data_IF_464618121761
#
_entry.id   IF_464618121761
#
_cell.length_a   1.000
_cell.length_b   1.000
_cell.length_c   1.000
_cell.angle_alpha   90.00
_cell.angle_beta   90.00
_cell.angle_gamma   90.00
#
_symmetry.space_group_name_H-M   'P 1'
#
loop_
_entity.id
_entity.type
_entity.pdbx_description
1 polymer ?
#
# COMPACT_ATOMS: atom_id res chain seq x y z
N UNK A 1 -20.88 15.67 2.98
CA UNK A 1 -19.09 16.27 2.30
C UNK A 1 -19.10 17.47 1.07
N UNK A 2 -18.60 18.04 1.33
CA UNK A 2 -18.47 19.02 -0.19
C UNK A 2 -17.42 18.50 -0.93
N UNK A 3 -17.53 18.82 -2.19
CA UNK A 3 -16.40 18.59 -3.04
C UNK A 3 -15.32 18.32 -2.39
N UNK A 4 -14.73 19.56 -1.91
CA UNK A 4 -13.35 19.94 -1.77
C UNK A 4 -12.85 18.91 -0.23
N UNK A 5 -13.71 18.55 0.48
CA UNK A 5 -13.62 18.09 1.73
C UNK A 5 -13.59 16.28 1.03
N UNK A 6 -13.83 15.90 -0.01
CA UNK A 6 -13.77 14.60 -0.71
C UNK A 6 -12.74 14.39 -1.01
N UNK A 7 -12.51 15.15 -1.86
CA UNK A 7 -10.74 15.64 -2.59
C UNK A 7 -9.56 15.51 -1.83
N UNK A 8 -9.79 15.76 -0.32
CA UNK A 8 -9.01 16.10 0.51
C UNK A 8 -8.61 14.67 1.86
N UNK A 9 -9.93 14.21 1.60
CA UNK A 9 -9.87 12.58 2.07
C UNK A 9 -9.94 11.72 1.36
N UNK A 10 -9.70 11.83 0.00
CA UNK A 10 -9.33 11.12 -1.78
C UNK A 10 -7.62 11.46 -0.99
N UNK A 11 -7.20 11.93 -1.18
CA UNK A 11 -5.94 12.40 -0.82
C UNK A 11 -5.16 11.78 0.11
N UNK A 12 -5.53 11.68 1.46
CA UNK A 12 -4.91 11.16 2.54
C UNK A 12 -5.32 9.48 2.09
N UNK A 13 -6.23 9.10 2.07
CA UNK A 13 -6.05 8.12 1.74
C UNK A 13 -5.58 6.98 0.45
N UNK A 14 -4.98 8.25 -0.59
CA UNK A 14 -3.78 7.79 -1.08
C UNK A 14 -2.43 7.83 -0.94
N UNK A 15 -2.42 8.60 -0.16
CA UNK A 15 -1.09 8.51 1.30
C UNK A 15 -1.08 7.40 1.84
N UNK A 16 -2.19 7.13 2.64
CA UNK A 16 -2.07 5.88 3.13
C UNK A 16 -1.81 4.74 2.76
N UNK A 17 -2.72 4.37 1.79
CA UNK A 17 -2.39 3.02 0.40
C UNK A 17 -0.83 2.94 0.23
N UNK A 18 -0.37 4.42 -0.26
CA UNK A 18 1.18 4.09 -0.61
C UNK A 18 2.01 3.74 0.39
N UNK A 19 1.56 4.02 1.98
CA UNK A 19 2.46 4.09 3.06
C UNK A 19 2.32 2.67 3.17
N UNK A 20 1.19 1.78 3.25
CA UNK A 20 0.72 0.23 3.44
C UNK A 20 1.39 -0.50 2.29
N UNK A 21 1.51 -0.03 1.39
CA UNK A 21 1.86 -0.86 0.14
C UNK A 21 3.46 -0.61 0.25
N UNK A 22 4.78 0.44 0.84
CA UNK A 22 5.66 0.39 0.62
C UNK A 22 6.04 -1.01 2.15
N UNK A 23 5.22 -0.85 2.98
CA UNK A 23 5.97 -1.26 4.27
C UNK A 23 5.56 -3.05 4.08
N UNK A 24 4.87 -3.13 3.30
CA UNK A 24 3.84 -4.38 2.65
C UNK A 24 5.26 -5.00 1.96
N UNK A 25 5.61 -4.19 0.89
CA UNK A 25 6.92 -4.50 0.20
C UNK A 25 8.08 -4.94 0.76
N UNK A 26 8.35 -4.33 2.18
CA UNK A 26 9.53 -4.87 2.77
C UNK A 26 8.86 -6.21 3.31
N UNK A 27 8.22 -6.52 3.96
CA UNK A 27 7.68 -7.98 4.25
C UNK A 27 7.82 -9.03 3.37
N UNK A 28 7.40 -8.61 2.12
CA UNK A 28 7.24 -9.30 0.74
C UNK A 28 9.15 -9.86 0.49
N UNK A 29 10.04 -8.91 0.52
CA UNK A 29 11.30 -9.01 -0.01
C UNK A 29 12.31 -9.26 1.31
N UNK A 30 11.61 -9.67 2.76
CA UNK A 30 12.19 -10.27 4.02
C UNK A 30 11.73 -11.56 3.65
N UNK A 31 10.54 -11.82 3.40
CA UNK A 31 9.95 -13.67 3.39
C UNK A 31 10.63 -14.31 2.19
N UNK A 32 10.67 -13.28 0.84
CA UNK A 32 11.11 -13.97 -0.28
C UNK A 32 12.81 -14.37 0.33
N UNK A 33 13.60 -13.55 0.98
CA UNK A 33 15.02 -13.86 1.33
C UNK A 33 14.64 -14.43 2.31
N UNK A 34 14.33 -14.55 3.05
CA UNK A 34 14.41 -15.85 4.53
C UNK A 34 13.69 -16.92 3.76
N UNK A 35 13.12 -17.41 2.54
CA UNK A 35 12.40 -18.47 1.60
C UNK A 35 13.94 -19.12 0.79
N UNK A 36 14.52 -18.23 0.37
CA UNK A 36 15.82 -18.97 -0.02
C UNK A 36 16.85 -19.21 0.45
N UNK A 37 16.74 -18.26 1.76
CA UNK A 37 17.88 -19.55 2.79
C UNK A 37 17.61 -20.27 3.87
N UNK A 38 18.55 -21.44 3.40
CA UNK A 38 18.34 -22.71 4.36
C UNK A 38 18.67 -22.68 5.39
N UNK A 39 19.46 -21.94 6.25
CA UNK A 39 19.90 -21.72 7.07
C UNK A 39 18.49 -21.23 8.25
N UNK A 40 17.70 -20.33 7.82
CA UNK A 40 16.46 -19.73 8.39
C UNK A 40 15.63 -20.82 8.62
N UNK A 41 15.21 -20.70 9.95
CA UNK A 41 14.00 -21.56 10.44
C UNK A 41 12.95 -21.47 9.72
N UNK A 42 12.28 -23.03 9.60
CA UNK A 42 11.02 -23.34 8.84
C UNK A 42 9.36 -22.51 9.33
N UNK A 43 9.95 -22.32 10.86
CA UNK A 43 8.92 -21.61 11.89
C UNK A 43 9.33 -20.08 11.90
N UNK A 44 9.96 -19.30 11.10
CA UNK A 44 10.31 -18.24 10.78
C UNK A 44 9.62 -17.90 9.59
N UNK A 45 9.86 -18.39 8.67
CA UNK A 45 9.51 -18.49 7.22
C UNK A 45 7.80 -18.37 7.17
N UNK A 46 7.18 -19.44 7.70
CA UNK A 46 5.85 -19.45 7.90
C UNK A 46 5.50 -17.95 8.69
N UNK A 47 5.96 -17.74 9.97
CA UNK A 47 5.71 -16.50 10.62
C UNK A 47 5.55 -15.13 9.56
N UNK A 48 6.49 -14.82 8.54
CA UNK A 48 6.36 -14.40 7.57
C UNK A 48 5.66 -14.51 6.42
N UNK A 49 5.32 -15.57 6.15
CA UNK A 49 3.93 -15.75 5.41
C UNK A 49 2.60 -15.27 6.22
N UNK A 50 2.75 -15.92 7.24
CA UNK A 50 1.11 -15.27 7.45
C UNK A 50 1.26 -14.12 7.78
N UNK A 51 2.39 -13.50 8.12
CA UNK A 51 2.23 -11.83 8.21
C UNK A 51 2.11 -11.03 6.51
N UNK A 52 2.39 -12.06 5.82
CA UNK A 52 2.02 -10.80 4.41
C UNK A 52 0.57 -11.55 3.78
N UNK A 53 0.45 -12.78 4.28
CA UNK A 53 -1.12 -12.83 3.92
C UNK A 53 -2.24 -11.85 5.04
N UNK A 54 -2.13 -11.53 5.94
CA UNK A 54 -2.31 -10.64 6.86
C UNK A 54 -2.49 -9.57 6.24
N UNK A 55 -0.91 -8.73 5.62
CA UNK A 55 -1.25 -7.80 4.72
C UNK A 55 -2.22 -7.48 3.42
N UNK A 56 -1.77 -8.50 2.85
CA UNK A 56 -2.44 -8.68 1.81
C UNK A 56 -4.16 -8.45 1.55
N UNK A 57 -4.43 -9.12 2.69
CA UNK A 57 -6.06 -8.71 2.95
C UNK A 57 -6.43 -7.24 3.14
N UNK A 58 -5.14 -6.59 4.36
CA UNK A 58 -5.85 -5.25 4.88
C UNK A 58 -6.09 -4.37 3.76
N UNK A 59 -4.51 -4.32 2.57
CA UNK A 59 -3.96 -3.53 1.63
C UNK A 59 -5.46 -3.73 0.33
N UNK A 60 -5.87 -5.24 0.52
CA UNK A 60 -6.83 -4.79 -0.72
C UNK A 60 -8.57 -4.23 0.03
N UNK A 61 -8.67 -4.92 0.86
CA UNK A 61 -10.07 -3.43 1.64
C UNK A 61 -9.74 -2.35 2.24
N UNK A 62 -8.33 -1.91 2.02
CA UNK A 62 -8.16 -0.69 1.90
C UNK A 62 -8.33 0.08 0.17
N UNK A 63 -7.78 -0.82 -0.74
CA UNK A 63 -7.72 -0.38 -2.33
C UNK A 63 -9.63 -0.08 -2.86
N UNK A 64 -10.21 -1.25 -1.98
CA UNK A 64 -11.50 -1.29 -2.55
C UNK A 64 -11.99 0.10 -2.01
N UNK A 65 -11.74 0.65 -1.26
CA UNK A 65 -11.79 1.77 0.10
C UNK A 65 -11.59 3.08 -1.03
N UNK A 66 -10.37 3.08 -1.43
CA UNK A 66 -10.04 4.15 -2.26
C UNK A 66 -10.93 4.03 -3.40
N UNK A 67 -10.98 3.09 -4.73
CA UNK A 67 -11.65 2.54 -5.38
C UNK A 67 -13.15 3.11 -5.25
N UNK A 68 -13.97 2.98 -4.35
CA UNK A 68 -15.08 3.61 -3.67
C UNK A 68 -14.97 5.42 -3.96
N UNK A 69 -14.14 6.03 -3.16
CA UNK A 69 -13.86 7.06 -3.20
C UNK A 69 -13.29 7.78 -4.20
N UNK A 70 -12.98 7.30 -5.42
CA UNK A 70 -12.48 7.97 -6.51
C UNK A 70 -13.79 7.45 -7.77
N UNK A 71 -14.47 6.26 -7.59
CA UNK A 71 -15.79 6.66 -8.12
C UNK A 71 -16.41 7.82 -7.98
N UNK A 72 -16.90 8.12 -6.65
CA UNK A 72 -17.42 9.51 -5.74
C UNK A 72 -17.16 10.61 -6.67
N UNK A 73 -15.62 11.10 -6.51
CA UNK A 73 -14.92 12.06 -6.99
C UNK A 73 -15.04 12.12 -8.52
N UNK A 74 -15.21 11.37 -8.99
CA UNK A 74 -14.82 11.00 -10.48
C UNK A 74 -13.77 11.25 -11.08
N UNK A 75 -12.57 11.44 -10.67
CA UNK A 75 -10.99 11.44 -10.52
C UNK A 75 -10.03 11.22 -10.28
N UNK A 76 -9.15 10.78 -10.18
CA UNK A 76 -7.77 10.44 -9.56
C UNK A 76 -7.17 11.76 -9.14
N UNK A 77 -7.33 12.40 -7.86
CA UNK A 77 -6.90 14.04 -7.29
C UNK A 77 -5.02 13.33 -7.41
N UNK A 78 -4.42 14.64 -7.85
CA UNK A 78 -2.94 14.96 -7.71
C UNK A 78 -2.58 14.64 -6.13
N UNK A 79 -1.72 13.96 -5.89
CA UNK A 79 -0.81 13.60 -4.55
C UNK A 79 0.78 14.79 -4.53
N UNK A 80 0.92 15.77 -4.46
CA UNK A 80 1.94 16.55 -4.27
C UNK A 80 3.09 15.68 -3.50
N UNK A 81 4.17 15.84 -4.31
CA UNK A 81 5.20 14.65 -3.83
C UNK A 81 5.98 13.70 -4.15
N UNK A 82 5.09 13.28 -5.67
CA UNK A 82 5.50 12.64 -6.53
C UNK A 82 5.77 13.26 -8.20
N UNK A 83 4.75 13.85 -8.31
CA UNK A 83 5.02 14.67 -9.50
C UNK A 83 5.94 15.38 -9.97
N UNK A 84 6.94 15.62 -8.92
CA UNK A 84 7.81 16.48 -8.59
C UNK A 84 9.44 15.80 -9.30
N UNK A 85 9.33 14.93 -8.87
CA UNK A 85 10.38 14.09 -9.07
C UNK A 85 10.53 13.05 -10.56
N UNK A 86 9.11 12.74 -11.33
CA UNK A 86 9.24 12.27 -12.08
C UNK A 86 9.72 13.28 -13.55
N UNK A 87 9.85 14.93 -13.29
CA UNK A 87 10.35 15.80 -14.47
C UNK A 87 12.14 16.20 -14.33
N UNK A 88 12.59 15.55 -13.36
CA UNK A 88 14.00 15.83 -12.90
C UNK A 88 14.53 14.45 -13.08
N UNK A 89 14.28 13.96 -14.57
CA UNK A 89 15.65 12.94 -15.05
C UNK A 89 15.79 13.05 -16.36
#
# INVERSE_FOLDING_TARGET
MDRVQLEELAVSVIKEHRALLAADQLIYEEWTRASEDPSVPSCVRQSLQEEYLARQKRSEAQQERLAHIIEILGFVPSVVGEDEKQKSD
#
